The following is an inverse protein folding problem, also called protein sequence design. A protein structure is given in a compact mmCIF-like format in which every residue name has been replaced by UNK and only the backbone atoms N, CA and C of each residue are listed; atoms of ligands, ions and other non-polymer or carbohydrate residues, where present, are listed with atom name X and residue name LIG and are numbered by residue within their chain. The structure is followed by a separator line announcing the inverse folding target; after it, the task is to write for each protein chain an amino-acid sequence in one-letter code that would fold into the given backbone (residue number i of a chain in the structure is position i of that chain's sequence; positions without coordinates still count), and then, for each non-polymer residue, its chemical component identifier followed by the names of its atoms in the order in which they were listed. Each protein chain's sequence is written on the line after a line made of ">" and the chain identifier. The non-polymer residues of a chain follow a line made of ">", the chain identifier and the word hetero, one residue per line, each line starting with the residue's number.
data_IF_892821431599
#
_entry.id   IF_892821431599
#
_cell.length_a   1.000
_cell.length_b   1.000
_cell.length_c   1.000
_cell.angle_alpha   90.00
_cell.angle_beta   90.00
_cell.angle_gamma   90.00
#
_symmetry.space_group_name_H-M   'P 1'
#
loop_
_entity.id
_entity.type
_entity.pdbx_description
1 polymer ?
#
# COMPACT_ATOMS: atom_id res chain seq x y z
N UNK A 1 10.40 23.89 6.94
CA UNK A 1 9.92 23.91 7.88
C UNK A 1 7.99 23.65 7.77
N UNK A 2 7.82 23.29 8.83
CA UNK A 2 6.17 22.54 9.11
C UNK A 2 5.06 23.12 8.43
N UNK A 3 4.39 22.99 7.69
CA UNK A 3 3.27 23.74 7.48
C UNK A 3 1.59 23.66 7.49
N UNK A 4 1.74 24.41 8.42
CA UNK A 4 -0.06 24.33 9.38
C UNK A 4 -0.84 24.55 8.32
N UNK A 5 -1.52 23.05 7.92
CA UNK A 5 -2.68 23.17 6.95
C UNK A 5 -4.01 23.44 8.14
N UNK A 6 -5.36 24.38 7.86
CA UNK A 6 -6.21 23.67 8.33
C UNK A 6 -7.30 23.29 7.51
N UNK A 7 -8.28 22.74 7.84
CA UNK A 7 -9.01 21.06 7.26
C UNK A 7 -10.16 21.32 7.85
N UNK A 8 -11.40 21.40 7.16
CA UNK A 8 -12.48 21.06 8.18
C UNK A 8 -12.72 19.60 7.41
N UNK A 9 -13.35 18.80 8.84
CA UNK A 9 -13.42 17.55 8.56
C UNK A 9 -15.10 17.24 9.15
N UNK A 10 -15.73 16.53 7.88
CA UNK A 10 -17.22 16.34 7.99
C UNK A 10 -17.76 15.37 7.75
N UNK A 11 -18.82 14.61 8.96
CA UNK A 11 -19.65 13.30 8.83
C UNK A 11 -20.47 13.54 7.45
N UNK A 12 -20.85 13.06 6.76
CA UNK A 12 -22.14 13.23 6.20
C UNK A 12 -23.40 12.57 6.47
N UNK A 13 -23.21 11.31 7.59
CA UNK A 13 -24.17 10.21 8.17
C UNK A 13 -25.00 11.46 9.14
N UNK A 14 -24.05 12.22 9.96
CA UNK A 14 -23.99 12.73 11.42
C UNK A 14 -24.98 14.58 10.91
N UNK A 15 -24.24 15.07 9.89
CA UNK A 15 -23.87 16.42 9.55
C UNK A 15 -23.06 16.88 10.64
N UNK A 16 -22.01 16.25 11.49
CA UNK A 16 -21.03 16.72 12.46
C UNK A 16 -19.67 17.30 11.37
N UNK A 17 -19.53 18.35 11.63
CA UNK A 17 -18.46 18.73 11.35
C UNK A 17 -17.14 19.00 12.61
N UNK A 18 -15.93 18.94 12.00
CA UNK A 18 -15.00 19.23 13.15
C UNK A 18 -13.42 20.31 12.17
N UNK A 19 -13.01 21.50 13.16
CA UNK A 19 -11.76 21.99 12.00
C UNK A 19 -10.81 21.82 13.26
N UNK A 20 -9.83 21.54 11.99
CA UNK A 20 -8.50 20.33 12.93
C UNK A 20 -7.30 21.95 12.38
N UNK A 21 -6.24 21.97 12.97
CA UNK A 21 -4.98 22.76 12.29
C UNK A 21 -4.09 21.23 12.35
N UNK A 22 -3.30 20.93 11.43
CA UNK A 22 -2.55 20.22 11.55
C UNK A 22 -1.72 20.06 10.76
N UNK A 23 0.06 20.13 11.07
CA UNK A 23 1.04 20.05 11.17
C UNK A 23 1.44 18.94 9.61
N UNK A 24 1.98 19.24 8.49
CA UNK A 24 2.21 18.92 7.39
C UNK A 24 2.78 17.39 7.45
N UNK A 25 3.25 16.74 9.15
CA UNK A 25 3.91 16.14 9.15
C UNK A 25 3.20 15.04 9.86
N UNK A 26 1.94 15.35 10.27
CA UNK A 26 0.98 14.51 10.38
C UNK A 26 0.24 13.69 9.33
N UNK A 27 0.27 11.81 9.32
CA UNK A 27 -0.06 11.67 8.74
C UNK A 27 -1.45 11.44 8.74
N UNK A 28 -2.60 10.44 7.28
CA UNK A 28 -4.04 10.80 7.10
C UNK A 28 -4.55 10.32 8.38
N UNK A 29 -3.86 8.80 8.65
CA UNK A 29 -4.37 7.85 9.90
C UNK A 29 -4.43 8.98 10.78
N UNK A 30 -3.76 9.49 11.28
CA UNK A 30 -3.31 10.02 12.60
C UNK A 30 -4.50 11.38 12.64
N UNK A 31 -4.86 12.10 11.63
CA UNK A 31 -6.14 12.72 11.63
C UNK A 31 -7.47 12.40 11.75
N UNK A 32 -7.49 10.82 11.02
CA UNK A 32 -8.67 9.74 11.06
C UNK A 32 -9.00 9.27 12.24
N UNK A 33 -7.96 9.03 12.98
CA UNK A 33 -7.78 8.93 14.60
C UNK A 33 -8.41 9.64 14.94
N UNK A 34 -7.79 10.80 15.35
CA UNK A 34 -8.02 12.29 15.87
C UNK A 34 -10.05 12.00 16.21
N UNK A 35 -10.40 12.37 14.77
CA UNK A 35 -11.70 12.61 14.73
C UNK A 35 -13.05 11.93 15.38
N UNK A 36 -12.24 10.61 14.90
CA UNK A 36 -12.78 9.40 15.11
C UNK A 36 -13.26 8.80 16.65
N UNK A 37 -11.89 9.44 17.45
CA UNK A 37 -11.91 9.57 18.83
C UNK A 37 -12.39 10.58 19.10
N UNK A 38 -12.95 11.74 18.77
CA UNK A 38 -13.52 13.28 18.77
C UNK A 38 -15.01 12.87 19.13
N UNK A 39 -15.61 11.96 18.09
CA UNK A 39 -17.12 11.62 17.26
C UNK A 39 -17.51 10.31 18.38
N UNK A 40 -16.33 9.97 19.08
CA UNK A 40 -16.84 8.85 19.61
C UNK A 40 -17.36 7.48 18.59
N UNK A 41 -16.52 7.30 17.34
CA UNK A 41 -17.17 6.51 16.16
C UNK A 41 -16.36 5.13 16.41
N UNK A 42 -16.34 4.02 17.46
CA UNK A 42 -16.40 2.75 17.61
C UNK A 42 -15.43 2.52 16.70
N UNK A 43 -15.34 1.17 16.79
CA UNK A 43 -14.22 0.71 15.96
C UNK A 43 -14.09 0.26 14.78
N UNK A 44 -14.92 0.77 13.71
CA UNK A 44 -14.45 0.51 12.40
C UNK A 44 -13.87 1.50 12.61
N UNK A 45 -13.39 0.94 10.61
CA UNK A 45 -12.28 1.45 9.76
C UNK A 45 -13.00 2.58 9.41
N UNK A 46 -12.35 4.17 9.38
CA UNK A 46 -12.63 5.36 9.12
C UNK A 46 -11.40 5.62 7.61
N UNK A 47 -12.32 6.30 6.55
CA UNK A 47 -10.92 7.17 5.69
C UNK A 47 -11.33 8.47 5.20
N UNK A 48 -10.30 9.15 4.90
CA UNK A 48 -10.76 10.71 4.72
C UNK A 48 -10.96 10.91 2.96
N UNK A 49 -11.88 11.67 2.56
CA UNK A 49 -11.55 11.70 0.93
C UNK A 49 -11.75 13.33 1.14
N UNK A 50 -11.34 14.18 0.04
CA UNK A 50 -11.02 15.85 -0.70
C UNK A 50 -11.79 15.29 -1.81
N UNK A 51 -12.62 16.27 -1.74
CA UNK A 51 -13.48 16.31 -3.01
C UNK A 51 -14.29 14.35 -3.66
N UNK A 52 -14.33 13.63 -2.84
CA UNK A 52 -14.57 12.31 -3.26
C UNK A 52 -13.17 11.49 -3.58
N UNK A 53 -11.97 12.25 -3.74
CA UNK A 53 -10.77 11.42 -3.78
C UNK A 53 -9.92 10.70 -2.23
N UNK A 54 -9.88 9.54 -1.89
CA UNK A 54 -9.40 8.85 -1.06
C UNK A 54 -7.75 9.48 -0.25
N UNK A 55 -7.86 9.98 0.87
CA UNK A 55 -6.35 10.34 1.26
C UNK A 55 -6.17 9.33 1.58
N UNK A 56 -5.12 8.66 1.52
CA UNK A 56 -3.96 7.13 1.82
C UNK A 56 -4.00 7.70 3.32
N UNK A 57 -3.76 6.22 4.31
CA UNK A 57 -4.11 6.79 5.66
C UNK A 57 -2.10 6.80 6.35
N UNK A 58 -1.63 6.32 4.95
CA UNK A 58 0.14 6.85 5.38
C UNK A 58 0.92 7.45 5.05
N UNK A 59 -0.21 8.34 3.96
CA UNK A 59 0.59 9.55 3.38
C UNK A 59 0.51 11.01 4.54
N UNK A 60 1.47 12.01 4.63
CA UNK A 60 1.39 12.96 4.91
C UNK A 60 0.48 13.94 4.48
N UNK A 61 -0.34 14.53 5.27
CA UNK A 61 -1.22 15.55 4.82
C UNK A 61 -0.82 16.86 3.82
N UNK A 62 0.91 17.44 4.25
CA UNK A 62 1.74 18.03 3.09
C UNK A 62 1.89 17.58 1.55
N UNK A 63 2.20 15.86 1.93
CA UNK A 63 2.23 15.51 0.60
C UNK A 63 1.20 15.05 -0.21
N UNK A 64 -0.40 14.93 0.26
CA UNK A 64 -1.26 15.02 -0.36
C UNK A 64 -2.07 16.08 -1.00
N UNK A 65 -3.10 16.02 -1.79
CA UNK A 65 -3.26 17.11 -2.58
C UNK A 65 -4.31 17.95 -1.93
N UNK A 66 -4.38 17.74 -0.46
CA UNK A 66 -5.04 18.61 0.32
C UNK A 66 -4.41 19.89 0.57
N UNK A 67 -5.12 21.17 1.01
CA UNK A 67 -5.08 22.50 0.65
C UNK A 67 -5.34 22.81 2.10
N UNK A 68 -4.97 24.20 2.20
CA UNK A 68 -5.75 24.72 3.44
C UNK A 68 -6.76 25.60 3.34
N UNK A 69 -7.49 24.97 4.15
CA UNK A 69 -9.31 25.36 4.34
C UNK A 69 -10.06 24.15 3.32
N UNK A 70 -9.84 23.03 3.16
CA UNK A 70 -9.87 22.02 2.50
C UNK A 70 -11.51 21.46 3.29
N UNK A 71 -12.48 21.55 2.86
CA UNK A 71 -13.94 20.52 3.47
C UNK A 71 -13.04 18.82 3.18
N UNK A 72 -12.77 18.08 3.66
CA UNK A 72 -12.73 16.46 3.96
C UNK A 72 -13.97 15.74 4.59
N UNK A 73 -14.11 14.72 3.81
CA UNK A 73 -15.62 13.67 4.54
C UNK A 73 -14.67 12.63 5.07
N UNK A 74 -14.91 12.62 6.41
CA UNK A 74 -14.71 11.44 7.02
C UNK A 74 -16.04 9.74 6.61
N UNK A 75 -15.63 9.38 6.21
CA UNK A 75 -16.33 7.87 5.57
C UNK A 75 -15.89 6.49 6.30
N UNK A 76 -17.34 5.62 6.94
CA UNK A 76 -16.61 4.39 7.02
C UNK A 76 -16.09 3.88 5.94
N UNK A 77 -14.82 3.13 6.24
CA UNK A 77 -14.61 1.59 5.11
C UNK A 77 -15.73 0.57 5.15
N UNK A 78 -15.92 0.60 3.92
CA UNK A 78 -17.55 -0.63 4.08
C UNK A 78 -17.15 -1.76 4.91
N UNK A 79 -17.98 -1.31 6.04
CA UNK A 79 -17.67 -2.44 6.83
C UNK A 79 -18.38 -4.02 6.24
N UNK A 80 -17.65 -4.99 6.59
CA UNK A 80 -18.22 -6.55 6.61
C UNK A 80 -18.08 -6.77 4.84
N UNK A 81 -16.78 -6.44 4.14
CA UNK A 81 -16.31 -6.76 2.72
C UNK A 81 -17.54 -5.80 1.84
N UNK A 82 -18.44 -5.14 2.20
CA UNK A 82 -18.98 -4.20 1.06
C UNK A 82 -17.91 -3.57 0.14
N UNK A 83 -19.09 -3.38 -1.29
CA UNK A 83 -17.88 -2.89 -2.21
C UNK A 83 -18.11 -1.43 -1.68
N UNK A 84 -16.81 -0.86 -2.51
CA UNK A 84 -16.86 0.54 -2.41
C UNK A 84 -17.79 1.11 -3.34
N UNK A 85 -18.54 2.07 -3.75
CA UNK A 85 -19.08 2.71 -4.96
C UNK A 85 -18.34 2.88 -5.74
N UNK A 86 -19.16 2.60 -6.99
CA UNK A 86 -18.20 2.63 -8.65
C UNK A 86 -17.00 3.59 -8.38
N UNK A 87 -17.99 4.77 -7.94
CA UNK A 87 -16.91 6.49 -8.40
C UNK A 87 -16.15 6.65 -7.85
N UNK A 88 -15.86 6.04 -6.29
CA UNK A 88 -15.37 6.44 -5.24
C UNK A 88 -14.06 4.90 -5.76
N UNK A 89 -14.80 3.80 -5.83
CA UNK A 89 -13.36 2.54 -6.05
C UNK A 89 -12.64 3.60 -7.36
N UNK A 90 -12.91 4.08 -8.65
CA UNK A 90 -12.31 4.43 -9.55
C UNK A 90 -11.39 5.40 -9.24
N UNK A 91 -12.29 6.39 -8.55
CA UNK A 91 -11.07 7.47 -8.08
C UNK A 91 -9.61 7.14 -7.16
N UNK A 92 -9.92 5.84 -6.07
CA UNK A 92 -8.67 5.06 -5.97
C UNK A 92 -7.52 4.98 -6.55
N UNK A 93 -8.51 4.30 -7.63
CA UNK A 93 -7.38 3.32 -8.48
C UNK A 93 -6.52 4.50 -9.38
N UNK A 94 -7.39 5.79 -10.02
CA UNK A 94 -6.62 6.65 -10.20
C UNK A 94 -5.68 7.17 -9.46
N UNK A 95 -5.59 7.22 -8.27
CA UNK A 95 -4.60 7.80 -7.37
C UNK A 95 -3.20 6.88 -7.15
N UNK A 96 -3.84 5.64 -6.83
CA UNK A 96 -2.75 4.59 -6.95
C UNK A 96 -1.98 4.47 -8.22
N UNK A 97 -2.15 4.74 -9.35
CA UNK A 97 -1.50 4.76 -10.66
C UNK A 97 -0.86 5.68 -10.33
N UNK A 98 -1.44 7.16 -10.00
CA UNK A 98 -0.75 8.51 -10.08
C UNK A 98 0.50 8.18 -9.33
N UNK A 99 0.60 7.66 -7.85
CA UNK A 99 1.39 7.05 -6.81
C UNK A 99 2.59 6.16 -7.26
N UNK A 100 2.25 5.59 -8.07
CA UNK A 100 2.84 4.11 -8.34
C UNK A 100 4.16 5.03 -9.48
N UNK A 101 3.62 6.08 -10.32
CA UNK A 101 4.43 6.56 -11.70
C UNK A 101 5.43 7.74 -10.79
N UNK A 102 5.22 7.97 -9.86
CA UNK A 102 5.91 8.85 -9.40
C UNK A 102 7.58 8.63 -8.94
N UNK A 103 7.29 7.11 -8.47
CA UNK A 103 7.97 6.27 -8.78
C UNK A 103 9.26 5.78 -9.73
N UNK A 104 10.17 6.35 -9.61
CA UNK A 104 11.41 6.28 -10.81
C UNK A 104 11.77 5.27 -11.44
N UNK A 105 11.65 4.18 -10.84
CA UNK A 105 12.22 2.89 -11.52
C UNK A 105 10.83 1.96 -11.71
N UNK A 106 9.43 1.88 -11.80
CA UNK A 106 8.46 1.46 -12.20
C UNK A 106 7.75 2.10 -13.51
N UNK A 107 7.88 1.31 -14.24
CA UNK A 107 7.38 1.39 -16.06
C UNK A 107 6.18 0.43 -16.17
N UNK A 108 4.94 1.21 -16.27
CA UNK A 108 3.95 0.98 -16.20
C UNK A 108 3.13 0.84 -17.15
N UNK A 109 1.77 -0.37 -17.77
CA UNK A 109 0.86 -0.34 -19.02
C UNK A 109 -0.45 -0.10 -17.76
N UNK A 110 -1.53 0.35 -18.21
CA UNK A 110 -2.77 0.49 -17.36
C UNK A 110 -3.82 0.24 -18.20
N UNK A 111 -4.85 -1.06 -17.89
CA UNK A 111 -6.17 -1.26 -18.74
C UNK A 111 -6.80 -1.12 -17.73
N UNK A 112 -8.17 -0.99 -18.23
CA UNK A 112 -9.35 -1.36 -17.91
C UNK A 112 -10.26 -2.39 -18.56
N UNK A 113 -11.23 -2.59 -18.35
CA UNK A 113 -12.01 -3.69 -19.07
C UNK A 113 -13.41 -3.29 -19.08
N UNK A 114 -13.20 -2.10 -19.71
CA UNK A 114 -14.68 -1.07 -20.63
C UNK A 114 -15.45 -0.61 -19.59
N UNK A 115 -16.72 -0.06 -19.44
CA UNK A 115 -17.56 0.74 -19.15
C UNK A 115 -18.53 -0.31 -19.42
N UNK A 116 -19.73 -0.55 -17.84
CA UNK A 116 -18.81 -0.36 -16.56
C UNK A 116 -17.51 -1.17 -15.96
N UNK A 117 -16.54 -0.14 -15.53
CA UNK A 117 -15.45 -0.73 -15.39
C UNK A 117 -15.38 -1.41 -14.01
N UNK A 118 -14.80 -2.60 -14.15
CA UNK A 118 -15.38 -3.59 -13.26
C UNK A 118 -13.78 -4.38 -12.50
N UNK A 119 -13.02 -3.77 -13.73
CA UNK A 119 -11.12 -4.67 -12.87
C UNK A 119 -10.20 -3.29 -13.92
N UNK A 120 -9.36 -2.73 -12.76
CA UNK A 120 -7.94 -2.07 -13.47
C UNK A 120 -7.04 -3.08 -13.25
N UNK A 121 -6.42 -3.59 -14.84
CA UNK A 121 -5.11 -4.57 -14.64
C UNK A 121 -3.95 -3.02 -14.84
N UNK A 122 -2.85 -3.32 -13.76
CA UNK A 122 -1.05 -2.36 -13.89
C UNK A 122 -0.37 -3.68 -14.22
N UNK A 123 0.29 -3.88 -15.21
CA UNK A 123 1.34 -4.48 -15.64
C UNK A 123 2.75 -3.54 -14.90
N UNK A 124 3.23 -3.93 -14.45
CA UNK A 124 4.42 -3.07 -14.04
C UNK A 124 5.81 -3.75 -14.71
N UNK A 125 6.51 -3.42 -15.06
CA UNK A 125 7.95 -3.25 -15.46
C UNK A 125 9.04 -3.19 -14.26
N UNK A 126 9.47 -4.23 -13.61
CA UNK A 126 10.80 -3.89 -12.28
C UNK A 126 11.93 -4.52 -13.21
N UNK A 127 12.62 -3.00 -12.52
CA UNK A 127 13.82 -3.33 -13.48
C UNK A 127 15.07 -3.36 -12.12
N UNK A 128 16.30 -4.22 -12.11
CA UNK A 128 17.37 -4.03 -11.28
C UNK A 128 16.44 -5.07 -10.01
N UNK A 129 15.90 -5.85 -10.09
CA UNK A 129 14.91 -6.96 -9.59
C UNK A 129 15.76 -8.03 -9.70
N UNK A 130 16.28 -8.44 -8.48
CA UNK A 130 17.45 -9.79 -9.08
C UNK A 130 16.45 -10.98 -8.80
N UNK A 131 16.29 -11.73 -9.57
CA UNK A 131 15.87 -13.36 -9.58
C UNK A 131 16.26 -14.26 -10.54
N UNK A 132 16.53 -15.57 -9.91
CA UNK A 132 17.05 -16.76 -11.34
C UNK A 132 15.19 -16.96 -11.68
N UNK A 133 15.78 -17.45 -12.97
CA UNK A 133 15.09 -18.07 -14.10
C UNK A 133 15.69 -19.73 -14.61
N UNK A 134 14.41 -20.70 -14.70
CA UNK A 134 15.10 -21.54 -15.01
C UNK A 134 14.46 -22.21 -16.18
N UNK A 135 14.65 -22.22 -17.24
CA UNK A 135 14.67 -22.77 -18.60
C UNK A 135 15.07 -23.71 -19.09
N UNK A 136 14.59 -25.26 -18.83
CA UNK A 136 14.96 -26.14 -18.77
C UNK A 136 15.42 -26.62 -20.55
N UNK A 137 14.59 -25.55 -21.46
CA UNK A 137 14.94 -25.93 -22.73
C UNK A 137 16.60 -25.50 -22.86
N UNK A 138 16.74 -23.95 -22.16
CA UNK A 138 18.00 -23.53 -22.39
C UNK A 138 19.09 -24.17 -21.45
N UNK A 139 19.04 -24.97 -20.44
CA UNK A 139 19.58 -25.52 -19.62
C UNK A 139 19.35 -26.46 -18.29
N UNK A 140 20.04 -26.95 -17.83
CA UNK A 140 19.55 -27.43 -16.29
C UNK A 140 19.92 -26.13 -15.59
N UNK A 141 20.80 -25.28 -15.30
CA UNK A 141 21.63 -24.29 -14.67
C UNK A 141 20.39 -22.48 -14.77
N UNK A 142 20.03 -22.54 -13.30
CA UNK A 142 19.27 -21.23 -13.49
C UNK A 142 20.26 -19.53 -13.98
N UNK A 143 19.80 -19.14 -14.44
CA UNK A 143 20.19 -17.79 -14.62
C UNK A 143 19.75 -16.33 -13.77
N UNK A 144 20.45 -15.75 -13.69
CA UNK A 144 20.29 -14.47 -13.31
C UNK A 144 19.45 -13.35 -13.69
N UNK A 145 18.61 -13.31 -13.71
CA UNK A 145 17.89 -12.23 -14.37
C UNK A 145 17.34 -10.96 -13.23
N UNK A 146 17.35 -9.85 -14.21
CA UNK A 146 16.91 -8.46 -13.19
C UNK A 146 15.88 -7.42 -13.76
N UNK A 147 15.05 -8.26 -14.72
CA UNK A 147 14.29 -7.70 -15.55
C UNK A 147 12.95 -8.71 -15.57
N UNK A 148 11.76 -8.14 -14.55
CA UNK A 148 10.46 -8.59 -14.49
C UNK A 148 9.24 -8.29 -15.05
N UNK A 149 8.08 -8.88 -15.08
CA UNK A 149 7.06 -7.97 -15.40
C UNK A 149 5.87 -8.78 -14.35
N UNK A 150 4.86 -8.07 -13.82
CA UNK A 150 4.38 -8.39 -12.75
C UNK A 150 2.83 -7.67 -12.99
N UNK A 151 1.91 -8.34 -13.23
CA UNK A 151 0.02 -8.17 -13.09
C UNK A 151 -0.55 -8.07 -12.06
N UNK A 152 -0.93 -6.85 -11.84
CA UNK A 152 -1.72 -7.04 -10.77
C UNK A 152 -3.54 -6.45 -11.11
N UNK A 153 -4.09 -7.32 -10.47
CA UNK A 153 -5.51 -7.09 -10.97
C UNK A 153 -6.47 -6.29 -9.76
N UNK A 154 -6.92 -4.91 -9.79
CA UNK A 154 -7.75 -4.58 -8.71
C UNK A 154 -8.98 -4.46 -9.11
N UNK A 155 -9.81 -5.67 -8.58
CA UNK A 155 -11.20 -5.72 -9.18
C UNK A 155 -12.61 -5.09 -8.32
N UNK A 156 -13.39 -4.73 -8.08
CA UNK A 156 -14.75 -4.43 -7.99
C UNK A 156 -14.77 -4.49 -6.29
N UNK A 157 -13.83 -6.05 -5.61
CA UNK A 157 -13.59 -6.17 -4.18
C UNK A 157 -12.38 -5.57 -3.34
N UNK A 158 -11.52 -4.72 -4.46
CA UNK A 158 -10.86 -4.39 -4.19
C UNK A 158 -11.08 -3.05 -3.17
N UNK A 159 -10.72 -2.12 -1.96
CA UNK A 159 -9.65 -2.65 -1.36
C UNK A 159 -10.00 -3.43 -0.46
N UNK A 160 -11.68 -3.72 0.11
CA UNK A 160 -11.87 -4.85 0.57
C UNK A 160 -11.24 -6.60 0.74
N UNK A 161 -11.09 -7.01 -0.46
CA UNK A 161 -9.94 -7.79 -0.67
C UNK A 161 -8.24 -7.54 -1.53
N UNK A 162 -7.88 -8.34 -1.40
CA UNK A 162 -5.86 -8.35 -2.11
C UNK A 162 -6.64 -7.97 -3.37
N UNK A 163 -5.36 -7.45 -3.73
CA UNK A 163 -5.32 -7.55 -5.71
C UNK A 163 -5.05 -8.76 -5.91
N UNK A 164 -5.50 -9.34 -7.04
CA UNK A 164 -4.70 -10.49 -7.75
C UNK A 164 -3.28 -10.16 -8.30
N UNK A 165 -2.36 -11.03 -7.95
CA UNK A 165 -1.43 -11.17 -8.69
C UNK A 165 -0.76 -12.22 -9.09
N UNK A 166 0.54 -11.65 -10.27
CA UNK A 166 1.24 -12.64 -10.76
C UNK A 166 2.41 -12.46 -11.50
N UNK A 167 3.27 -12.70 -11.39
CA UNK A 167 4.53 -12.64 -12.47
C UNK A 167 4.34 -13.21 -14.02
N UNK A 168 4.25 -12.40 -15.46
CA UNK A 168 3.94 -13.11 -16.31
C UNK A 168 5.35 -13.31 -17.04
N UNK A 169 7.18 -12.74 -16.37
CA UNK A 169 7.96 -12.94 -16.87
C UNK A 169 8.18 -14.59 -16.08
N UNK A 170 8.77 -15.31 -16.15
CA UNK A 170 9.47 -16.96 -15.48
C UNK A 170 10.21 -16.43 -14.68
N UNK A 171 9.62 -16.42 -13.26
CA UNK A 171 10.67 -16.44 -12.04
C UNK A 171 10.68 -17.69 -10.94
N UNK A 172 11.91 -18.59 -11.46
CA UNK A 172 12.28 -19.46 -10.39
C UNK A 172 12.77 -18.65 -8.92
N UNK A 173 11.70 -18.71 -7.79
CA UNK A 173 11.84 -18.44 -6.89
C UNK A 173 11.41 -19.14 -5.60
N UNK A 174 11.86 -19.14 -4.09
CA UNK A 174 11.30 -20.05 -3.44
C UNK A 174 9.73 -19.39 -2.83
N UNK A 175 9.31 -18.31 -3.16
CA UNK A 175 8.04 -17.68 -2.77
C UNK A 175 7.31 -17.23 -4.46
N UNK A 176 7.88 -18.46 -5.00
CA UNK A 176 6.87 -18.05 -6.49
C UNK A 176 6.47 -19.16 -7.19
N UNK A 177 5.33 -19.50 -7.18
CA UNK A 177 4.53 -20.41 -8.03
C UNK A 177 4.83 -21.40 -9.20
N UNK A 178 4.84 -22.03 -10.08
CA UNK A 178 5.06 -22.45 -11.55
C UNK A 178 4.19 -21.88 -12.82
N UNK A 179 3.30 -20.65 -12.02
CA UNK A 179 2.23 -20.03 -12.76
C UNK A 179 2.22 -18.73 -12.02
N UNK A 180 3.20 -18.67 -11.98
CA UNK A 180 3.82 -16.88 -11.61
C UNK A 180 3.13 -15.98 -10.31
N UNK A 181 2.14 -17.22 -9.81
CA UNK A 181 1.43 -16.89 -8.30
C UNK A 181 2.77 -16.15 -7.12
N UNK A 182 1.84 -15.50 -6.23
CA UNK A 182 3.29 -14.79 -5.26
C UNK A 182 2.92 -15.26 -3.73
N UNK A 183 3.35 -15.81 -2.83
CA UNK A 183 3.34 -16.69 -1.85
C UNK A 183 4.01 -15.17 -0.86
N UNK A 184 2.80 -14.04 -0.07
CA UNK A 184 3.66 -13.07 0.62
C UNK A 184 2.57 -13.08 1.82
N UNK A 185 2.99 -12.91 2.98
CA UNK A 185 2.55 -13.04 4.15
C UNK A 185 1.31 -11.81 3.93
N UNK A 186 1.68 -10.66 3.77
CA UNK A 186 0.51 -9.66 3.01
C UNK A 186 -0.75 -9.86 2.59
N UNK A 187 -1.04 -10.83 1.62
CA UNK A 187 -2.42 -11.68 1.58
C UNK A 187 -2.87 -11.99 2.45
N UNK A 188 -2.54 -12.57 3.56
CA UNK A 188 -3.37 -13.10 5.02
C UNK A 188 -3.96 -12.24 5.59
N UNK A 189 -2.62 -11.05 5.86
CA UNK A 189 -3.31 -10.28 6.88
C UNK A 189 -3.44 -8.54 5.96
N UNK A 190 -4.13 -8.70 4.92
CA UNK A 190 -4.23 -7.33 4.19
C UNK A 190 -5.60 -6.53 4.33
N UNK A 191 -5.40 -5.37 4.51
CA UNK A 191 -5.93 -4.21 5.33
C UNK A 191 -6.44 -3.61 4.15
N UNK A 192 -7.49 -3.12 4.29
CA UNK A 192 -8.07 -1.80 3.71
C UNK A 192 -6.99 -0.48 3.16
N UNK A 193 -6.71 -0.38 4.36
CA UNK A 193 -5.31 0.70 4.61
C UNK A 193 -4.38 0.17 3.34
N UNK A 194 -3.70 -0.65 2.82
CA UNK A 194 -2.86 -1.35 2.16
C UNK A 194 -3.08 -0.49 0.43
N UNK A 195 -2.23 0.10 0.05
CA UNK A 195 -2.40 0.03 -1.32
C UNK A 195 -1.43 -0.66 -2.43
N UNK A 196 -1.97 -0.54 -3.33
CA UNK A 196 -1.27 -1.37 -4.90
C UNK A 196 0.40 -1.29 -5.01
N UNK A 197 0.74 -0.04 -4.48
CA UNK A 197 2.00 0.75 -4.18
C UNK A 197 2.71 -0.33 -3.31
N UNK A 198 2.32 -0.46 -1.65
CA UNK A 198 2.81 -0.92 -1.25
C UNK A 198 2.64 -2.12 -1.28
N UNK A 199 1.72 -2.96 -2.25
CA UNK A 199 2.34 -4.46 -2.35
C UNK A 199 3.36 -4.64 -3.24
N UNK A 200 3.37 -3.43 -4.00
CA UNK A 200 4.48 -3.72 -5.11
C UNK A 200 5.68 -3.46 -4.76
N UNK A 201 6.06 -2.69 -4.14
CA UNK A 201 7.21 -2.53 -3.18
C UNK A 201 7.64 -3.88 -2.50
N UNK A 202 6.52 -4.37 -1.60
CA UNK A 202 6.44 -5.59 -0.63
C UNK A 202 7.15 -6.60 -2.02
N UNK A 203 6.47 -6.94 -2.85
CA UNK A 203 6.88 -8.30 -4.07
C UNK A 203 8.38 -7.90 -4.64
N UNK A 204 8.51 -5.92 -4.32
CA UNK A 204 10.22 -6.40 -5.15
C UNK A 204 11.00 -6.37 -4.12
N UNK A 205 10.90 -6.04 -2.58
CA UNK A 205 11.56 -6.08 -1.93
C UNK A 205 11.90 -7.70 -1.89
N UNK A 206 10.95 -8.95 -1.87
CA UNK A 206 10.82 -10.31 -1.76
C UNK A 206 11.75 -10.30 -2.43
N UNK A 207 11.97 -10.41 -3.88
CA UNK A 207 13.07 -10.37 -4.90
C UNK A 207 14.55 -10.00 -4.31
N UNK A 208 14.79 -8.75 -3.63
CA UNK A 208 16.14 -8.02 -3.26
C UNK A 208 16.28 -8.63 -1.91
N UNK A 209 15.65 -8.69 -1.32
CA UNK A 209 15.86 -10.20 -0.15
C UNK A 209 16.60 -11.16 0.09
N UNK A 210 15.33 -11.51 -0.95
CA UNK A 210 15.76 -13.27 -1.03
C UNK A 210 15.02 -13.38 0.33
N UNK A 211 13.93 -13.38 0.36
CA UNK A 211 13.33 -13.84 1.66
C UNK A 211 12.58 -14.86 1.43
N UNK A 212 12.47 -16.12 2.03
CA UNK A 212 12.22 -17.35 2.23
C UNK A 212 10.77 -17.69 3.60
N UNK A 213 9.88 -17.65 3.15
CA UNK A 213 8.91 -17.71 4.01
C UNK A 213 9.03 -19.33 5.34
N UNK A 214 9.19 -18.76 5.93
CA UNK A 214 9.22 -20.01 7.32
C UNK A 214 8.37 -20.94 7.11
N UNK A 215 7.11 -20.61 6.63
CA UNK A 215 6.12 -21.36 6.67
C UNK A 215 5.83 -21.71 5.27
N UNK A 216 6.81 -22.27 4.76
CA UNK A 216 7.24 -23.54 3.37
C UNK A 216 7.01 -22.78 2.26
N UNK A 217 8.37 -22.99 1.26
CA UNK A 217 8.26 -22.54 0.21
C UNK A 217 7.19 -23.07 -0.25
N UNK A 218 6.61 -21.68 -1.47
CA UNK A 218 5.87 -22.14 -2.50
C UNK A 218 6.45 -23.03 -4.15
N UNK A 219 8.04 -23.26 -3.97
CA UNK A 219 8.86 -23.39 -4.90
C UNK A 219 10.41 -24.17 -3.82
N UNK A 220 10.00 -25.49 -3.56
CA UNK A 220 10.95 -25.93 -2.40
C UNK A 220 12.38 -26.31 -3.69
N UNK A 221 12.25 -26.72 -5.08
CA UNK A 221 13.56 -26.75 -5.64
C UNK A 221 14.61 -25.42 -5.82
N UNK A 222 13.39 -23.91 -6.04
CA UNK A 222 14.57 -23.00 -5.87
C UNK A 222 14.75 -22.65 -4.25
N UNK A 223 13.76 -23.06 -3.75
CA UNK A 223 14.85 -22.96 -2.23
C UNK A 223 16.27 -23.62 -1.95
N UNK A 224 15.95 -24.77 -2.31
CA UNK A 224 17.38 -25.52 -2.37
C UNK A 224 18.45 -24.82 -3.22
N UNK A 225 18.37 -24.39 -4.22
CA UNK A 225 19.24 -23.74 -5.44
C UNK A 225 19.21 -22.60 -4.83
N UNK A 226 18.73 -21.62 -4.04
CA UNK A 226 19.12 -20.13 -3.48
C UNK A 226 19.30 -20.67 -2.39
N UNK A 227 19.47 -21.74 -1.53
CA UNK A 227 20.49 -21.83 -0.58
C UNK A 227 22.11 -22.28 -0.91
N UNK A 228 22.24 -22.38 -1.75
CA UNK A 228 23.45 -23.23 -2.63
C UNK A 228 23.69 -22.12 -3.37
N UNK A 229 23.06 -21.00 -3.99
CA UNK A 229 23.66 -19.98 -4.69
C UNK A 229 22.80 -18.90 -4.51
N UNK A 230 23.43 -18.37 -2.95
CA UNK A 230 22.53 -16.51 -2.60
C UNK A 230 23.16 -15.77 -3.65
N UNK A 231 22.21 -14.61 -3.72
CA UNK A 231 22.53 -13.35 -4.82
C UNK A 231 22.84 -12.92 -2.73
N UNK A 232 23.45 -11.65 -3.36
CA UNK A 232 23.48 -10.13 -2.29
C UNK A 232 22.76 -9.97 -2.27
N UNK A 233 22.26 -9.88 -1.21
CA UNK A 233 21.07 -8.86 -0.68
C UNK A 233 21.21 -7.24 -1.38
N UNK A 234 20.31 -6.42 -1.66
CA UNK A 234 20.15 -5.03 -2.09
C UNK A 234 18.77 -4.49 -1.05
N UNK A 235 19.21 -3.17 -1.55
CA UNK A 235 18.09 -2.44 -0.68
C UNK A 235 17.98 -1.03 -2.09
N UNK A 236 16.58 -1.17 -1.87
CA UNK A 236 15.73 0.15 -2.42
C UNK A 236 15.76 1.38 -1.85
N UNK A 237 15.93 2.36 -2.65
CA UNK A 237 15.74 3.89 -1.74
C UNK A 237 14.61 3.80 -1.05
N UNK A 238 13.19 3.43 -1.22
CA UNK A 238 12.14 3.23 -0.04
C UNK A 238 11.84 2.41 0.70
N UNK A 239 13.15 1.53 0.94
CA UNK A 239 13.15 0.54 1.60
C UNK A 239 13.01 1.21 2.98
N UNK A 240 13.55 2.15 3.92
CA UNK A 240 12.76 2.82 4.72
C UNK A 240 11.93 3.18 5.25
N UNK A 241 10.77 3.40 4.29
CA UNK A 241 9.76 4.16 3.62
C UNK A 241 8.51 3.50 4.21
N UNK A 242 8.59 1.89 3.98
CA UNK A 242 7.34 1.28 4.11
C UNK A 242 7.51 0.95 5.48
N UNK A 243 5.99 0.53 5.73
CA UNK A 243 5.08 1.07 7.05
C UNK A 243 5.78 0.11 8.22
N UNK A 244 5.52 0.28 9.19
CA UNK A 244 5.90 -1.47 10.20
C UNK A 244 5.04 -2.47 10.11
N UNK A 245 3.69 -2.20 9.72
CA UNK A 245 2.53 -2.96 9.00
C UNK A 245 3.18 -4.04 7.99
N UNK A 246 3.47 -3.23 7.11
CA UNK A 246 3.70 -3.76 5.57
C UNK A 246 5.35 -4.20 5.91
N UNK A 247 6.20 -4.07 6.46
CA UNK A 247 7.32 -4.75 6.90
C UNK A 247 7.25 -5.99 7.83
N UNK A 248 6.22 -5.89 8.83
CA UNK A 248 5.78 -7.41 9.48
C UNK A 248 5.45 -8.50 8.52
N UNK A 249 4.56 -8.19 7.85
CA UNK A 249 4.29 -8.75 6.48
C UNK A 249 4.60 -9.21 5.52
N UNK A 250 5.99 -8.85 5.45
CA UNK A 250 7.06 -9.19 4.84
C UNK A 250 7.96 -10.24 5.59
N UNK A 251 8.42 -11.50 5.40
CA UNK A 251 8.56 -12.89 6.30
C UNK A 251 10.04 -12.03 6.03
N UNK A 252 10.80 -12.07 7.31
CA UNK A 252 12.15 -11.60 7.36
C UNK A 252 12.78 -12.96 7.31
N UNK A 253 14.19 -13.11 7.31
CA UNK A 253 15.05 -14.01 7.40
C UNK A 253 15.71 -13.38 8.97
N UNK A 254 15.42 -14.00 9.90
CA UNK A 254 15.96 -13.21 11.26
C UNK A 254 17.86 -13.23 11.09
N UNK A 255 17.61 -11.66 11.06
CA UNK A 255 18.88 -11.03 11.53
C UNK A 255 18.80 -9.47 11.15
N UNK A 256 18.58 -8.94 11.88
CA UNK A 256 19.42 -7.35 12.32
C UNK A 256 18.12 -6.06 11.50
N UNK A 257 17.12 -5.94 12.52
CA UNK A 257 15.92 -4.38 12.43
C UNK A 257 17.03 -3.56 13.24
N UNK A 258 17.47 -2.63 12.20
CA UNK A 258 18.45 -1.40 12.96
C UNK A 258 17.28 -0.16 14.05
N UNK A 259 17.16 -0.09 15.09
CA UNK A 259 15.96 0.34 16.34
C UNK A 259 16.67 1.93 16.25
N UNK A 260 15.75 2.84 15.92
CA UNK A 260 15.97 4.18 15.96
C UNK A 260 14.96 4.78 17.09
N UNK A 261 14.73 5.47 17.79
CA UNK A 261 13.74 6.16 18.15
C UNK A 261 12.99 6.93 17.66
N UNK A 262 12.03 7.14 17.34
CA UNK A 262 10.83 8.34 16.92
C UNK A 262 10.15 8.85 18.32
N UNK A 263 10.33 9.92 18.99
CA UNK A 263 9.22 10.37 19.40
C UNK A 263 8.39 11.29 18.45
N UNK A 264 7.04 11.14 18.32
CA UNK A 264 5.84 11.72 17.72
C UNK A 264 4.90 12.56 18.43
N UNK A 265 4.36 13.77 18.31
CA UNK A 265 3.19 14.47 19.05
C UNK A 265 2.56 14.08 18.26
N UNK A 266 1.22 14.09 18.35
CA UNK A 266 0.12 13.73 17.80
C UNK A 266 -0.52 15.13 17.35
N UNK A 267 -1.79 15.12 16.51
CA UNK A 267 -2.64 16.25 15.99
C UNK A 267 -3.43 17.36 17.43
N UNK A 268 -3.76 18.18 17.32
CA UNK A 268 -5.04 18.67 17.92
C UNK A 268 -6.03 19.24 17.37
N UNK A 269 -7.39 19.39 18.16
CA UNK A 269 -8.44 19.96 17.90
C UNK A 269 -8.32 21.75 18.14
N UNK A 270 -8.82 22.08 17.41
CA UNK A 270 -9.34 23.69 17.52
C UNK A 270 -10.64 23.97 17.93
N UNK A 271 -11.44 23.73 18.90
CA UNK A 271 -12.67 24.35 19.73
C UNK A 271 -12.91 25.51 19.79
N UNK A 272 -13.42 26.36 19.09
CA UNK A 272 -13.84 27.75 19.12
C UNK A 272 -14.70 28.04 20.59
N UNK A 273 -14.34 29.38 21.06
CA UNK A 273 -15.40 29.75 21.84
C UNK A 273 -16.98 29.26 21.75
N UNK A 274 -17.26 28.85 22.87
CA UNK A 274 -18.71 28.74 23.32
C UNK A 274 -19.54 29.69 23.33
N UNK A 275 -19.90 30.07 22.45
CA UNK A 275 -21.47 31.57 23.01
C UNK A 275 -21.94 30.56 23.85
N UNK A 276 -22.03 31.30 24.87
CA UNK A 276 -22.78 30.80 26.09
C UNK A 276 -24.20 31.97 25.82
N UNK A 277 -25.40 32.17 25.09
CA UNK A 277 -26.56 33.00 25.18
C UNK A 277 -26.92 32.54 26.50
N UNK A 278 -26.53 33.66 27.16
CA UNK A 278 -27.52 33.86 28.73
C UNK A 278 -28.88 34.55 28.05
#
# INVERSE_FOLDING_TARGET
>A
MTTEIRVKVIDPRTNNEVSLDVMGEHSIRSIVQLVVDHWGLGSDNYYLTRQGLILMPDDLIDQTVVEHNDELVLSPDPVGGARLPEPIWAARLDNEVEQIKQQNFYKLEVTDDGPPRTTRTIVVELSDAPAYRLDLAEGPDPKLIEEHTLEVKLNRDYPGEAPKVRFLSDIFHPNVYSDGRICIGMFNDWETSFSALQLIQAIDQLLWQQIHTLGGAANTLALKYYTDNPITPRYRPWFNTLSDSVNQSIPTTENEVPTGPRIVTGPRIVTGPRVIND
#
